data_IF_724939703795
#
_entry.id   IF_724939703795
#
_cell.length_a   1.000
_cell.length_b   1.000
_cell.length_c   1.000
_cell.angle_alpha   90.00
_cell.angle_beta   90.00
_cell.angle_gamma   90.00
#
_symmetry.space_group_name_H-M   'P 1'
#
loop_
_entity.id
_entity.type
_entity.pdbx_description
1 polymer ?
#
# COMPACT_ATOMS: atom_id res chain seq x y z
N UNK A 1 -19.33 2.64 4.92
CA UNK A 1 -20.14 2.06 6.19
C UNK A 1 -20.14 0.42 6.10
N UNK A 2 -19.60 -0.34 4.87
CA UNK A 2 -19.81 -1.76 4.92
C UNK A 2 -18.10 -1.40 4.68
N UNK A 3 -16.78 -0.64 4.91
CA UNK A 3 -15.56 -0.48 4.92
C UNK A 3 -15.11 -1.16 6.06
N UNK A 4 -15.82 -0.82 7.26
CA UNK A 4 -14.90 -1.27 8.56
C UNK A 4 -15.61 -2.57 9.09
N UNK A 5 -16.14 -3.32 8.05
CA UNK A 5 -16.73 -4.78 8.43
C UNK A 5 -15.95 -5.66 7.35
N UNK A 6 -15.59 -5.26 6.24
CA UNK A 6 -14.86 -5.67 5.34
C UNK A 6 -13.65 -6.07 5.82
N UNK A 7 -12.92 -4.81 6.03
CA UNK A 7 -11.14 -4.62 6.37
C UNK A 7 -11.45 -5.08 7.77
N UNK A 8 -11.79 -5.41 8.54
CA UNK A 8 -12.03 -6.07 9.85
C UNK A 8 -12.10 -7.96 9.32
N UNK A 9 -13.21 -8.29 8.60
CA UNK A 9 -13.23 -9.58 7.75
C UNK A 9 -11.49 -9.71 7.18
N UNK A 10 -10.97 -8.95 6.67
CA UNK A 10 -9.93 -9.29 5.93
C UNK A 10 -8.62 -9.30 6.74
N UNK A 11 -8.40 -8.55 7.76
CA UNK A 11 -7.54 -8.83 9.04
C UNK A 11 -7.62 -9.69 9.56
N UNK A 12 -9.16 -10.62 10.17
CA UNK A 12 -9.16 -11.73 10.72
C UNK A 12 -8.72 -12.69 9.90
N UNK A 13 -9.44 -13.13 8.28
CA UNK A 13 -8.86 -13.90 7.67
C UNK A 13 -6.94 -14.10 7.45
N UNK A 14 -6.52 -12.87 7.72
CA UNK A 14 -5.16 -12.42 7.10
C UNK A 14 -4.38 -13.74 8.87
N UNK A 15 -4.96 -13.10 9.50
CA UNK A 15 -4.24 -13.45 11.16
C UNK A 15 -4.67 -15.09 11.33
N UNK A 16 -5.41 -15.07 10.77
CA UNK A 16 -5.90 -16.97 10.87
C UNK A 16 -5.51 -17.92 10.03
N UNK A 17 -4.82 -17.09 8.77
CA UNK A 17 -4.69 -18.11 7.42
C UNK A 17 -3.50 -17.92 6.91
N UNK A 18 -2.60 -17.83 7.27
CA UNK A 18 -0.92 -17.48 7.01
C UNK A 18 -0.36 -19.04 5.97
N UNK A 19 -1.87 -19.52 6.00
CA UNK A 19 -1.43 -20.97 5.92
C UNK A 19 -2.56 -21.08 4.55
N UNK A 20 -3.17 -20.11 4.29
CA UNK A 20 -4.28 -19.82 3.09
C UNK A 20 -3.94 -19.11 1.73
N UNK A 21 -2.59 -18.69 1.93
CA UNK A 21 -2.00 -17.83 0.99
C UNK A 21 -2.09 -18.51 -0.57
N UNK A 22 -2.43 -18.05 -1.46
CA UNK A 22 -2.90 -18.57 -3.03
C UNK A 22 -1.57 -17.61 -3.55
N UNK A 23 -0.33 -18.66 -4.17
CA UNK A 23 0.89 -18.00 -4.53
C UNK A 23 0.51 -18.48 -5.81
N UNK A 24 0.93 -17.64 -7.14
CA UNK A 24 1.07 -17.89 -8.22
C UNK A 24 2.51 -16.89 -8.74
N UNK A 25 2.81 -17.03 -9.74
CA UNK A 25 3.68 -16.63 -10.49
C UNK A 25 3.32 -15.32 -11.47
N UNK A 26 4.07 -13.89 -11.35
CA UNK A 26 2.68 -13.05 -11.37
C UNK A 26 3.84 -12.20 -12.31
N UNK A 27 3.67 -11.56 -13.28
CA UNK A 27 4.18 -10.15 -14.00
C UNK A 27 3.60 -9.01 -12.73
N UNK A 28 4.36 -8.38 -11.98
CA UNK A 28 4.31 -7.76 -11.29
C UNK A 28 4.22 -6.23 -11.59
N UNK A 29 4.91 -5.90 -13.18
CA UNK A 29 4.43 -5.16 -13.67
C UNK A 29 2.97 -4.55 -14.51
N UNK A 30 2.22 -5.51 -14.80
CA UNK A 30 1.20 -6.03 -15.19
C UNK A 30 0.05 -5.64 -14.17
N UNK A 31 0.20 -6.08 -12.70
CA UNK A 31 -0.55 -5.67 -11.42
C UNK A 31 -0.61 -4.22 -11.42
N UNK A 32 0.93 -3.72 -11.34
CA UNK A 32 0.83 -2.07 -10.53
C UNK A 32 0.01 -1.74 -11.41
N UNK A 33 0.59 -1.60 -12.80
CA UNK A 33 -0.78 -0.79 -14.33
C UNK A 33 -2.49 -1.27 -14.22
N UNK A 34 -2.25 -2.42 -13.28
CA UNK A 34 -3.93 -2.52 -13.15
C UNK A 34 -4.67 -1.42 -12.15
N UNK A 35 -3.60 -1.57 -11.08
CA UNK A 35 -3.99 -1.15 -9.51
C UNK A 35 -4.48 0.60 -10.11
N UNK A 36 -2.85 1.30 -10.89
CA UNK A 36 -3.22 2.28 -11.14
C UNK A 36 -4.29 2.94 -11.61
N UNK A 37 -4.80 2.26 -12.90
CA UNK A 37 -5.55 2.52 -13.97
C UNK A 37 -6.88 2.36 -13.33
N UNK A 38 -6.82 1.31 -12.27
CA UNK A 38 -8.90 1.42 -11.22
C UNK A 38 -8.57 2.60 -10.71
N UNK A 39 -7.60 3.25 -9.89
CA UNK A 39 -7.12 4.07 -8.91
C UNK A 39 -7.25 5.72 -9.73
N UNK A 40 -7.07 5.69 -11.08
CA UNK A 40 -6.82 6.96 -11.72
C UNK A 40 -8.05 7.50 -11.50
N UNK A 41 -9.46 7.14 -11.80
CA UNK A 41 -10.43 7.75 -11.37
C UNK A 41 -10.62 8.91 -9.91
N UNK A 42 -9.74 8.37 -9.02
CA UNK A 42 -10.21 9.30 -7.77
C UNK A 42 -9.43 10.19 -7.67
N UNK A 43 -7.85 9.88 -8.21
CA UNK A 43 -7.12 10.63 -8.31
C UNK A 43 -7.09 12.14 -9.29
N UNK A 44 -7.92 11.56 -10.62
CA UNK A 44 -8.17 12.36 -11.32
C UNK A 44 -9.27 13.43 -10.58
N UNK A 45 -10.21 13.38 -9.56
CA UNK A 45 -10.89 13.93 -8.74
C UNK A 45 -10.38 15.39 -8.02
N UNK A 46 -9.15 15.19 -7.78
CA UNK A 46 -8.61 15.83 -6.98
C UNK A 46 -6.72 16.83 -7.80
N UNK A 47 -6.97 15.82 -8.84
CA UNK A 47 -6.35 16.53 -10.19
C UNK A 47 -4.88 16.42 -9.59
N UNK A 48 -4.65 14.85 -9.25
CA UNK A 48 -3.16 13.73 -8.95
C UNK A 48 -2.95 13.36 -9.84
N UNK A 49 -1.52 13.38 -10.15
CA UNK A 49 -0.98 12.66 -10.91
C UNK A 49 -0.35 11.06 -10.31
N UNK A 50 -1.03 10.36 -11.02
CA UNK A 50 -0.44 9.20 -10.65
C UNK A 50 0.78 8.60 -11.23
N UNK A 51 1.73 8.33 -11.31
CA UNK A 51 3.19 8.05 -12.15
C UNK A 51 3.65 6.64 -11.31
N UNK A 52 3.61 5.82 -13.08
CA UNK A 52 4.09 4.58 -12.45
C UNK A 52 5.92 3.96 -13.25
N UNK A 53 6.80 4.61 -12.41
CA UNK A 53 8.35 4.17 -13.10
C UNK A 53 8.78 2.75 -12.77
N UNK A 54 8.69 1.63 -13.56
CA UNK A 54 9.43 0.68 -13.98
C UNK A 54 10.69 0.20 -14.18
N UNK A 55 11.71 0.24 -13.98
CA UNK A 55 12.95 0.33 -13.84
C UNK A 55 13.59 -1.01 -14.63
N UNK A 56 12.38 -2.14 -14.27
CA UNK A 56 12.90 -3.51 -15.68
C UNK A 56 11.62 -4.24 -15.26
N UNK A 57 11.35 -5.22 -15.98
CA UNK A 57 10.26 -6.37 -15.70
C UNK A 57 10.74 -7.03 -14.44
N UNK A 58 9.51 -7.48 -14.27
CA UNK A 58 9.68 -8.41 -13.10
C UNK A 58 8.23 -9.47 -12.80
N UNK A 59 9.06 -10.08 -12.87
CA UNK A 59 7.84 -11.81 -12.22
C UNK A 59 8.45 -12.00 -10.63
N UNK A 60 7.29 -12.76 -9.85
CA UNK A 60 7.84 -12.61 -8.77
C UNK A 60 6.11 -14.00 -8.12
N UNK A 61 6.42 -14.30 -7.39
CA UNK A 61 5.28 -15.35 -6.38
C UNK A 61 4.67 -14.59 -5.62
N UNK A 62 3.38 -14.57 -6.05
CA UNK A 62 2.30 -13.57 -5.14
C UNK A 62 1.07 -14.10 -4.71
N UNK A 63 0.81 -13.61 -4.05
CA UNK A 63 -0.78 -14.19 -3.72
C UNK A 63 -1.54 -12.38 -4.59
N UNK A 64 -1.81 -12.87 -5.80
CA UNK A 64 -2.79 -11.57 -6.47
C UNK A 64 -3.54 -10.72 -5.57
N UNK A 65 -4.40 -11.28 -4.83
CA UNK A 65 -5.72 -10.74 -4.19
C UNK A 65 -5.13 -9.71 -3.15
N UNK A 66 -4.20 -10.55 -2.42
CA UNK A 66 -3.50 -9.85 -0.95
C UNK A 66 -2.05 -8.33 -1.73
N UNK A 67 -1.74 -9.08 -2.41
CA UNK A 67 -0.93 -7.99 -3.13
C UNK A 67 -1.77 -6.66 -3.29
N UNK A 68 -2.41 -7.04 -3.97
CA UNK A 68 -3.36 -6.14 -4.88
C UNK A 68 -3.61 -4.81 -3.90
N UNK A 69 -4.60 -5.56 -2.79
CA UNK A 69 -4.81 -4.97 -1.67
C UNK A 69 -4.05 -4.19 -1.02
N UNK A 70 -2.73 -4.62 -0.69
CA UNK A 70 -1.79 -4.05 0.15
C UNK A 70 -1.08 -2.72 -0.73
N UNK A 71 -0.99 -2.75 -2.28
CA UNK A 71 -0.40 -2.15 -3.01
C UNK A 71 -1.70 -0.74 -2.79
N UNK A 72 -2.50 -1.18 -3.44
CA UNK A 72 -3.89 -0.37 -3.57
C UNK A 72 -4.03 0.30 -2.44
N UNK A 73 -4.00 0.11 -1.65
CA UNK A 73 -3.93 0.90 0.38
C UNK A 73 -3.06 1.60 0.30
N UNK A 74 -1.89 1.82 -0.36
CA UNK A 74 -1.02 2.28 0.11
C UNK A 74 -0.92 3.36 -0.78
N UNK A 75 -1.66 3.61 -2.04
CA UNK A 75 -2.04 4.32 -2.97
C UNK A 75 -3.20 5.05 -2.82
N UNK A 76 -4.28 4.63 -2.37
CA UNK A 76 -5.05 5.03 -2.05
C UNK A 76 -4.94 6.30 -1.30
N UNK A 77 -3.71 5.96 -0.06
CA UNK A 77 -3.83 6.85 1.29
C UNK A 77 -2.73 7.85 0.66
N UNK A 78 -1.99 7.56 -0.22
CA UNK A 78 -1.32 9.19 -0.67
C UNK A 78 -2.12 9.83 -1.86
N UNK A 79 -3.43 9.45 -2.52
CA UNK A 79 -4.34 9.98 -2.56
C UNK A 79 -5.51 11.06 -1.40
N UNK A 80 -5.72 10.35 -0.86
CA UNK A 80 -6.28 10.80 0.52
C UNK A 80 -5.86 12.00 0.86
N UNK A 81 -4.39 11.71 1.38
CA UNK A 81 -3.74 12.23 2.02
C UNK A 81 -3.26 13.50 1.56
N UNK A 82 -3.38 13.51 0.49
CA UNK A 82 -1.94 14.06 -0.44
C UNK A 82 -3.00 16.08 -0.71
N UNK A 83 -2.34 16.60 -0.54
CA UNK A 83 -2.34 18.05 -1.48
C UNK A 83 -2.60 18.18 -3.08
N UNK A 84 -4.14 18.85 -3.08
CA UNK A 84 -4.39 19.04 -4.62
C UNK A 84 -3.87 19.40 -5.27
N UNK A 85 -3.55 19.01 -6.58
CA UNK A 85 -2.71 19.10 -7.72
C UNK A 85 -1.38 18.19 -7.74
N UNK A 86 -1.19 17.73 -6.41
CA UNK A 86 -0.35 16.40 -6.02
C UNK A 86 0.25 15.74 -6.67
N UNK A 87 1.06 14.93 -6.50
CA UNK A 87 1.51 13.52 -7.57
C UNK A 87 1.51 12.19 -6.42
N UNK A 88 1.19 11.19 -7.12
CA UNK A 88 1.61 9.72 -6.42
C UNK A 88 2.46 9.23 -6.82
N UNK A 89 3.56 8.49 -6.46
CA UNK A 89 4.55 8.23 -7.68
C UNK A 89 4.89 6.72 -7.26
N UNK A 90 4.39 5.11 -8.12
CA UNK A 90 4.69 4.00 -7.75
C UNK A 90 5.58 3.66 -8.57
N UNK A 91 7.37 3.44 -7.67
CA UNK A 91 7.94 2.55 -8.25
C UNK A 91 8.62 1.02 -8.24
N UNK A 92 9.26 0.45 -9.27
CA UNK A 92 9.16 -0.69 -9.35
C UNK A 92 10.81 -1.55 -9.88
N UNK A 93 11.78 -1.62 -8.90
CA UNK A 93 13.07 -2.23 -9.39
C UNK A 93 12.78 -3.48 -8.59
N UNK A 94 13.86 -4.41 -9.14
CA UNK A 94 14.80 -5.86 -8.36
C UNK A 94 16.01 -6.21 -8.04
N UNK A 95 16.31 -6.77 -7.52
CA UNK A 95 17.29 -7.30 -7.75
C UNK A 95 17.85 -9.28 -7.80
N UNK A 96 18.66 -9.87 -7.41
CA UNK A 96 18.54 -11.49 -7.81
C UNK A 96 17.54 -11.81 -6.71
N UNK A 97 17.29 -11.48 -5.74
CA UNK A 97 16.74 -12.08 -4.62
C UNK A 97 15.23 -11.33 -4.11
N UNK A 98 15.04 -10.02 -4.40
CA UNK A 98 13.77 -9.42 -3.76
C UNK A 98 13.42 -8.68 -4.88
N UNK A 99 12.09 -7.84 -4.77
CA UNK A 99 11.54 -6.75 -6.06
C UNK A 99 11.29 -5.99 -5.23
N UNK A 100 11.21 -4.66 -5.45
CA UNK A 100 10.87 -3.49 -4.40
C UNK A 100 9.84 -2.36 -4.94
N UNK A 101 9.22 -1.85 -4.12
CA UNK A 101 7.97 -0.97 -4.55
C UNK A 101 8.56 0.06 -3.42
N UNK A 102 7.91 1.15 -4.12
CA UNK A 102 8.13 2.49 -3.31
C UNK A 102 7.21 2.98 -3.42
N UNK A 103 6.09 3.63 -2.82
CA UNK A 103 4.44 4.30 -2.73
C UNK A 103 4.81 5.58 -2.00
N UNK A 104 5.53 6.93 -3.26
CA UNK A 104 5.71 8.59 -2.82
C UNK A 104 4.62 8.73 -2.56
N UNK A 105 4.40 9.98 -2.03
CA UNK A 105 3.72 11.21 -2.67
C UNK A 105 4.19 12.27 -1.73
N UNK A 106 3.44 13.72 -2.57
CA UNK A 106 3.63 14.94 -2.24
C UNK A 106 2.78 15.42 -1.20
N UNK A 107 1.80 14.83 0.01
CA UNK A 107 0.45 15.20 0.84
C UNK A 107 1.18 15.39 1.92
N UNK A 108 0.93 15.45 2.71
CA UNK A 108 0.74 16.16 3.71
C UNK A 108 1.29 15.92 4.96
N UNK A 109 2.13 14.68 4.74
CA UNK A 109 3.38 13.62 5.81
C UNK A 109 2.62 13.21 7.02
N UNK A 110 3.57 12.89 7.89
CA UNK A 110 2.81 12.06 8.79
C UNK A 110 3.76 12.96 9.92
N UNK A 111 2.92 13.27 11.44
CA UNK A 111 4.27 13.26 12.59
C UNK A 111 4.99 12.83 12.60
N UNK A 112 6.05 13.30 13.13
CA UNK A 112 7.48 12.26 13.74
C UNK A 112 6.63 11.51 14.81
N UNK A 113 5.56 11.54 16.02
CA UNK A 113 5.07 11.42 17.15
C UNK A 113 4.06 10.25 16.27
N UNK A 114 3.57 10.18 15.47
CA UNK A 114 3.00 9.10 14.74
C UNK A 114 3.49 7.94 14.07
N UNK A 115 4.41 8.71 13.55
CA UNK A 115 5.00 7.35 12.82
C UNK A 115 5.67 5.80 12.97
N UNK A 116 5.10 5.66 14.35
CA UNK A 116 5.44 4.42 14.71
C UNK A 116 4.13 3.54 15.16
N UNK A 117 3.00 4.26 15.37
CA UNK A 117 1.69 3.77 15.59
C UNK A 117 1.10 3.75 13.99
N UNK A 118 1.46 4.45 13.13
CA UNK A 118 0.55 4.46 11.47
C UNK A 118 0.14 3.19 11.32
N UNK A 119 0.75 1.66 11.90
CA UNK A 119 0.28 0.75 11.17
C UNK A 119 -0.53 0.09 12.08
N UNK A 120 -1.04 0.54 13.51
CA UNK A 120 -2.13 -0.28 14.80
C UNK A 120 -3.13 0.03 13.86
N UNK A 121 -4.40 -1.08 14.07
CA UNK A 121 -5.75 -1.08 14.10
C UNK A 121 -6.23 0.31 14.02
N UNK A 122 -6.98 0.36 13.59
CA UNK A 122 -7.99 1.91 13.76
C UNK A 122 -7.06 3.32 14.17
N UNK A 123 -5.97 2.98 14.00
CA UNK A 123 -5.15 4.73 14.41
C UNK A 123 -5.26 5.21 13.07
N UNK A 124 -5.23 6.80 13.61
CA UNK A 124 -5.29 7.68 12.62
C UNK A 124 -4.86 8.53 13.22
N UNK A 125 -4.09 9.05 12.54
CA UNK A 125 -2.98 10.81 12.48
C UNK A 125 -3.92 11.69 13.20
N UNK A 126 -5.07 11.88 12.61
CA UNK A 126 -5.61 13.14 12.07
C UNK A 126 -7.91 13.16 12.62
N UNK A 127 -8.33 12.34 13.88
CA UNK A 127 -9.26 11.94 13.94
C UNK A 127 -10.39 13.24 13.90
N UNK A 128 -9.40 14.60 13.70
CA UNK A 128 -10.91 15.38 13.41
C UNK A 128 -11.06 15.54 11.97
N UNK A 129 -9.90 15.23 11.32
CA UNK A 129 -10.49 15.36 9.95
C UNK A 129 -10.91 14.26 9.03
N UNK A 130 -10.92 13.10 10.03
CA UNK A 130 -11.00 11.99 9.88
C UNK A 130 -12.45 11.41 8.90
N UNK A 131 -13.31 12.29 9.25
CA UNK A 131 -15.09 12.22 8.57
C UNK A 131 -15.53 12.76 7.23
N UNK A 132 -13.95 13.71 6.82
CA UNK A 132 -14.04 14.43 5.81
C UNK A 132 -13.13 13.83 4.58
N UNK A 133 -11.92 13.29 4.91
CA UNK A 133 -11.46 11.84 4.50
C UNK A 133 -11.76 10.49 4.48
N UNK A 134 -12.63 10.26 4.95
CA UNK A 134 -12.66 9.07 4.92
C UNK A 134 -11.54 7.97 5.38
N UNK A 135 -12.27 6.43 5.51
CA UNK A 135 -10.88 6.09 5.88
C UNK A 135 -11.17 5.16 7.26
N UNK A 136 -11.40 4.03 7.72
CA UNK A 136 -11.31 3.15 9.12
C UNK A 136 -10.43 2.78 9.59
N UNK A 137 -8.73 3.48 9.03
CA UNK A 137 -7.77 3.25 10.47
C UNK A 137 -7.13 1.66 10.40
N UNK A 138 -7.86 0.88 9.05
CA UNK A 138 -7.78 -0.02 9.63
C UNK A 138 -6.48 -0.82 7.86
N UNK A 139 -7.09 0.49 6.99
CA UNK A 139 -5.59 0.00 5.46
C UNK A 139 -4.56 -0.57 5.94
N UNK A 140 -3.48 0.13 6.39
CA UNK A 140 -2.09 -0.06 6.85
C UNK A 140 -2.13 -0.84 7.63
N UNK A 141 -3.18 -1.24 8.24
CA UNK A 141 -2.69 -2.73 9.43
C UNK A 141 -2.74 -3.74 8.46
N UNK A 142 -3.87 -4.15 7.62
CA UNK A 142 -4.03 -4.62 6.00
C UNK A 142 -2.87 -4.58 5.49
N UNK A 143 -2.53 -3.92 4.57
CA UNK A 143 -1.29 -3.82 4.44
C UNK A 143 0.14 -4.27 4.55
N UNK A 144 0.32 -3.66 6.28
CA UNK A 144 1.41 -4.38 6.42
C UNK A 144 1.40 -6.02 6.55
N UNK A 145 0.00 -6.66 7.33
CA UNK A 145 0.18 -8.14 7.69
C UNK A 145 -0.20 -8.66 5.77
N UNK A 146 -0.48 -7.98 4.72
CA UNK A 146 -0.25 -8.49 3.51
C UNK A 146 1.45 -8.72 2.84
N UNK A 147 1.96 -7.78 3.49
CA UNK A 147 3.81 -7.62 2.69
C UNK A 147 3.96 -9.02 4.18
N UNK A 148 3.80 -8.84 5.11
CA UNK A 148 4.17 -10.11 5.94
C UNK A 148 4.09 -11.28 5.71
N UNK A 149 2.76 -11.52 4.89
CA UNK A 149 2.63 -13.07 4.67
C UNK A 149 3.29 -13.00 3.13
N UNK A 150 4.07 -12.18 2.87
CA UNK A 150 4.69 -12.43 1.64
C UNK A 150 6.25 -12.62 2.29
N UNK A 151 6.20 -12.57 3.15
CA UNK A 151 7.50 -12.56 3.66
C UNK A 151 8.53 -11.52 3.44
N UNK A 152 7.63 -10.37 3.15
CA UNK A 152 8.27 -9.00 2.92
C UNK A 152 8.49 -8.10 3.90
N UNK A 153 8.83 -7.05 3.72
CA UNK A 153 8.94 -5.81 5.00
C UNK A 153 8.67 -4.50 4.17
N UNK A 154 8.03 -3.96 5.23
CA UNK A 154 7.50 -2.26 4.93
C UNK A 154 8.16 -1.02 5.75
N UNK A 155 8.72 -0.35 5.13
CA UNK A 155 9.52 0.87 5.85
C UNK A 155 8.37 2.03 5.41
N UNK A 156 8.74 3.11 6.53
CA UNK A 156 8.08 4.09 6.28
C UNK A 156 8.74 5.39 6.21
N UNK A 157 9.11 6.42 5.48
CA UNK A 157 9.44 7.72 5.86
C UNK A 157 9.11 8.72 5.57
N UNK A 158 8.53 9.77 5.92
CA UNK A 158 7.78 10.82 5.80
C UNK A 158 8.22 12.15 6.53
N UNK A 159 8.21 13.38 6.46
CA UNK A 159 8.34 14.20 6.66
C UNK A 159 7.10 15.36 6.88
N UNK A 160 6.09 15.62 8.19
CA UNK A 160 5.18 16.86 7.91
C UNK A 160 5.30 17.83 7.11
N UNK A 161 4.54 18.00 6.27
CA UNK A 161 4.17 18.86 5.07
C UNK A 161 4.83 18.59 3.69
N UNK A 162 5.41 17.90 4.01
CA UNK A 162 6.39 17.43 2.49
C UNK A 162 6.18 15.92 1.98
N UNK A 163 5.14 15.25 2.28
CA UNK A 163 5.04 13.77 1.71
C UNK A 163 5.29 13.03 2.58
N UNK A 164 5.12 11.64 2.18
CA UNK A 164 5.39 10.19 2.37
C UNK A 164 5.88 8.86 1.35
N UNK A 165 6.99 8.01 1.85
CA UNK A 165 7.56 7.50 0.82
C UNK A 165 7.34 6.18 2.08
N UNK A 166 6.58 5.06 1.22
CA UNK A 166 6.70 3.63 2.01
C UNK A 166 7.45 2.78 1.04
N UNK A 167 8.07 2.16 1.80
CA UNK A 167 9.12 1.41 1.07
C UNK A 167 8.83 -0.23 1.31
N UNK A 168 8.62 -0.80 0.06
CA UNK A 168 8.39 -1.96 0.45
C UNK A 168 9.49 -3.48 -0.22
N UNK A 169 9.72 -4.13 0.19
CA UNK A 169 10.32 -5.16 -0.23
C UNK A 169 10.30 -6.68 0.05
N UNK A 170 9.96 -7.73 -1.22
CA UNK A 170 9.28 -8.74 -0.81
C UNK A 170 10.20 -9.77 -2.34
N UNK A 171 10.76 -11.22 -1.05
CA UNK A 171 11.23 -12.23 -1.92
C UNK A 171 10.76 -12.10 -3.51
N UNK A 172 11.43 -12.51 -4.54
CA UNK A 172 10.76 -12.70 -5.73
C UNK A 172 10.23 -14.07 -5.56
N UNK A 173 10.91 -15.24 -4.82
CA UNK A 173 10.07 -16.43 -4.95
C UNK A 173 9.48 -16.79 -3.42
N UNK A 174 8.41 -17.34 -3.20
CA UNK A 174 7.84 -17.46 -2.15
C UNK A 174 8.12 -18.81 -1.71
N UNK A 175 8.99 -19.11 -0.53
CA UNK A 175 9.48 -20.38 0.30
C UNK A 175 8.36 -20.16 1.44
N UNK A 176 7.24 -21.46 1.15
CA UNK A 176 6.58 -21.53 2.30
C UNK A 176 7.49 -21.85 3.81
N UNK A 177 7.40 -21.44 4.83
CA UNK A 177 8.15 -21.44 6.05
C UNK A 177 7.46 -22.63 6.99
#
# INVERSE_FOLDING_TARGET
>A
ENKIITDLLSLVKMDKKAADVNITHMDINQLLEDILKRLRPIADKRNIDLILDCFRPVDADVDEVKFTLAISNLVENGIKYNVDDGWVRVSLDADHKYFYITVADSGMGIPEDSIERIFERFYRVDKSHSKEIGGTGLGLAITKSSIAMHHGTIKVFSKEGEGTTFSVRIPLSYIPS
#
